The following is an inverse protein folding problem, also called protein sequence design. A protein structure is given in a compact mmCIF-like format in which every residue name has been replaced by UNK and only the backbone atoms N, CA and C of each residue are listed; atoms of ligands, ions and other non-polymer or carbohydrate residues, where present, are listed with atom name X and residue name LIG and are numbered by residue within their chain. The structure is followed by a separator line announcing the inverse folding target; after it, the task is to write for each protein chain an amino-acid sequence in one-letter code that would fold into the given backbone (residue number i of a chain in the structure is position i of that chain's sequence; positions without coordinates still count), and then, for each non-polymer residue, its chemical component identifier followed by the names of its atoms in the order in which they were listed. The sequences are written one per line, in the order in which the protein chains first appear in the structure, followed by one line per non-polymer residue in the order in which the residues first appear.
data_IF_921600567820
#
_entry.id   IF_921600567820
#
_cell.length_a   1.000
_cell.length_b   1.000
_cell.length_c   1.000
_cell.angle_alpha   90.00
_cell.angle_beta   90.00
_cell.angle_gamma   90.00
#
_symmetry.space_group_name_H-M   'P 1'
#
loop_
_entity.id
_entity.type
_entity.pdbx_description
1 polymer ?
#
# COMPACT_ATOMS: atom_id res chain seq x y z
N UNK A 1 6.86 -20.20 8.69
CA UNK A 1 6.66 -19.18 7.15
C UNK A 1 6.02 -18.26 7.56
N UNK A 2 6.46 -16.66 7.67
CA UNK A 2 6.10 -15.67 8.28
C UNK A 2 5.26 -14.83 6.94
N UNK A 3 3.94 -14.69 7.51
CA UNK A 3 3.17 -14.06 6.33
C UNK A 3 3.19 -12.46 6.11
N UNK A 4 3.23 -11.72 5.34
CA UNK A 4 3.09 -10.70 5.63
C UNK A 4 1.52 -9.90 4.59
N UNK A 5 1.11 -9.41 5.86
CA UNK A 5 -0.24 -8.81 4.73
C UNK A 5 0.15 -7.83 4.41
N UNK A 6 -0.04 -6.94 3.71
CA UNK A 6 0.09 -5.62 3.29
C UNK A 6 -1.66 -5.04 2.53
N UNK A 7 -2.25 -4.25 2.85
CA UNK A 7 -3.89 -3.56 2.34
C UNK A 7 -3.87 -2.28 2.12
N UNK A 8 -4.66 -1.69 1.44
CA UNK A 8 -4.74 -0.39 1.11
C UNK A 8 -6.25 -0.01 1.29
N UNK A 9 -6.35 1.06 2.16
CA UNK A 9 -7.47 1.83 2.73
C UNK A 9 -7.24 3.14 2.16
N UNK A 10 -8.94 3.47 2.83
CA UNK A 10 -8.74 5.14 2.85
C UNK A 10 -9.35 5.66 4.26
N UNK A 11 -8.86 6.47 4.63
CA UNK A 11 -8.61 7.77 6.05
C UNK A 11 -10.31 7.73 6.36
N UNK A 12 -11.21 8.31 4.91
CA UNK A 12 -12.56 8.55 5.66
C UNK A 12 -13.08 7.14 6.32
N UNK A 13 -12.75 5.76 6.33
CA UNK A 13 -12.92 4.63 6.89
C UNK A 13 -12.30 4.41 8.12
N UNK A 14 -11.62 4.87 8.85
CA UNK A 14 -10.35 5.17 9.50
C UNK A 14 -9.48 3.79 9.15
N UNK A 15 -8.12 3.95 9.59
CA UNK A 15 -7.19 2.69 9.28
C UNK A 15 -7.51 1.20 9.71
N UNK A 16 -7.07 0.16 9.59
CA UNK A 16 -7.93 -1.35 9.86
C UNK A 16 -6.88 -1.32 11.83
N UNK A 17 -7.82 -1.72 12.38
CA UNK A 17 -7.22 -1.67 14.12
C UNK A 17 -6.45 -2.82 14.10
N UNK A 18 -6.13 -3.89 13.18
CA UNK A 18 -5.73 -4.97 13.28
C UNK A 18 -4.14 -4.43 12.63
N UNK A 19 -3.77 -3.28 11.90
CA UNK A 19 -2.68 -3.03 10.94
C UNK A 19 -1.79 -2.58 12.11
N UNK A 20 -0.42 -3.49 12.08
CA UNK A 20 0.54 -3.28 13.04
C UNK A 20 1.18 -1.79 12.37
N UNK A 21 1.52 -1.53 11.13
CA UNK A 21 2.01 -0.69 10.61
C UNK A 21 1.22 0.02 9.71
N UNK A 22 1.04 1.74 10.19
CA UNK A 22 -0.20 2.56 9.37
C UNK A 22 0.68 3.37 8.06
N UNK A 23 0.54 3.45 6.91
CA UNK A 23 1.21 4.65 6.10
C UNK A 23 0.85 5.45 5.73
N UNK A 24 0.70 6.53 5.77
CA UNK A 24 -0.08 7.85 4.93
C UNK A 24 0.69 8.46 3.72
N UNK A 25 -0.19 8.11 2.30
CA UNK A 25 0.52 8.24 1.51
C UNK A 25 0.08 9.58 0.54
N UNK A 26 -1.29 10.37 1.61
CA UNK A 26 -2.50 11.25 1.39
C UNK A 26 -1.31 12.93 0.47
N UNK A 27 0.17 12.53 0.89
CA UNK A 27 1.21 13.41 -0.13
C UNK A 27 1.69 13.29 -1.38
N UNK A 28 1.51 12.33 -2.13
CA UNK A 28 1.68 11.57 -3.28
C UNK A 28 0.62 12.02 -4.23
N UNK A 29 0.96 12.67 -5.51
CA UNK A 29 -0.19 13.13 -6.85
C UNK A 29 -0.91 12.53 -6.42
N UNK A 30 -2.19 13.02 -6.68
CA UNK A 30 -3.68 12.51 -6.69
C UNK A 30 -4.27 12.76 -7.70
N UNK A 31 -4.47 11.39 -7.87
CA UNK A 31 -5.17 11.02 -9.65
C UNK A 31 -6.32 11.22 -9.39
N UNK A 32 -7.73 12.01 -8.57
CA UNK A 32 -8.76 12.32 -8.94
C UNK A 32 -8.97 13.77 -9.05
N UNK A 33 -8.17 14.44 -9.23
CA UNK A 33 -7.89 15.67 -10.36
C UNK A 33 -7.68 15.70 -12.04
N UNK A 34 -7.38 14.26 -12.25
CA UNK A 34 -7.27 13.75 -13.49
C UNK A 34 -8.71 13.53 -13.98
N UNK A 35 -9.52 13.74 -14.89
CA UNK A 35 -11.27 13.22 -14.87
C UNK A 35 -11.33 12.03 -15.89
N UNK A 36 -10.03 11.86 -16.43
CA UNK A 36 -9.83 10.37 -17.09
C UNK A 36 -9.30 9.18 -16.17
N UNK A 37 -8.48 9.48 -15.12
CA UNK A 37 -8.33 8.77 -13.94
C UNK A 37 -9.35 8.88 -12.87
N UNK A 38 -10.24 9.72 -12.29
CA UNK A 38 -10.98 9.71 -11.68
C UNK A 38 -11.73 8.04 -11.10
N UNK A 39 -12.47 7.89 -12.34
CA UNK A 39 -12.86 6.64 -12.53
C UNK A 39 -12.10 4.96 -12.73
N UNK A 40 -11.02 5.09 -12.22
CA UNK A 40 -10.27 4.02 -12.21
C UNK A 40 -9.54 4.09 -10.98
N UNK A 41 -8.54 3.36 -10.80
CA UNK A 41 -8.19 2.31 -9.64
C UNK A 41 -6.71 2.40 -9.54
N UNK A 42 -6.27 2.48 -8.11
CA UNK A 42 -4.49 2.28 -8.27
C UNK A 42 -4.04 0.90 -8.90
N UNK A 43 -4.91 -0.28 -9.57
CA UNK A 43 -4.53 -1.49 -10.12
C UNK A 43 -4.60 -0.67 -11.90
N UNK A 44 -5.40 0.10 -12.41
CA UNK A 44 -5.27 0.60 -13.80
C UNK A 44 -3.84 1.32 -13.62
N UNK A 45 -3.06 0.65 -14.87
CA UNK A 45 -1.48 1.25 -15.43
C UNK A 45 -1.50 2.82 -15.22
N UNK A 46 -2.40 3.28 -16.05
CA UNK A 46 -2.37 5.15 -16.17
C UNK A 46 -2.42 5.54 -14.98
N UNK A 47 -3.55 4.90 -13.80
CA UNK A 47 -3.44 5.82 -12.47
C UNK A 47 -1.94 5.53 -11.80
N UNK A 48 -1.80 3.87 -11.40
CA UNK A 48 -0.22 4.07 -11.10
C UNK A 48 0.58 4.61 -11.70
N UNK A 49 0.69 4.59 -12.85
CA UNK A 49 1.77 5.69 -14.04
C UNK A 49 1.46 6.93 -12.86
N UNK A 50 0.73 7.69 -13.09
CA UNK A 50 0.44 8.63 -12.83
C UNK A 50 0.64 9.51 -10.83
N UNK A 51 0.57 7.91 -10.38
CA UNK A 51 0.84 8.27 -8.87
C UNK A 51 2.42 8.19 -8.47
N UNK A 52 3.13 7.74 -9.61
CA UNK A 52 4.93 7.48 -9.51
C UNK A 52 5.34 8.53 -10.40
N UNK A 53 4.53 9.54 -10.86
CA UNK A 53 5.78 10.57 -11.91
C UNK A 53 6.89 11.04 -11.41
N UNK A 54 5.96 11.85 -10.79
CA UNK A 54 7.10 12.79 -9.73
C UNK A 54 8.34 12.30 -8.88
N UNK A 55 8.46 10.94 -9.07
CA UNK A 55 9.10 9.83 -8.03
C UNK A 55 9.23 10.09 -6.94
N UNK A 56 8.42 10.59 -5.96
CA UNK A 56 8.51 10.87 -4.53
C UNK A 56 7.73 9.20 -4.24
N UNK A 57 7.33 8.47 -5.00
CA UNK A 57 6.81 7.46 -4.08
C UNK A 57 7.38 6.23 -4.74
N UNK A 58 8.87 6.18 -5.79
CA UNK A 58 9.69 5.55 -5.75
C UNK A 58 10.74 5.77 -4.77
N UNK A 59 10.62 6.98 -4.17
CA UNK A 59 11.73 7.16 -3.13
C UNK A 59 11.13 6.71 -1.65
N UNK A 60 9.81 6.89 -1.36
CA UNK A 60 8.90 6.61 -0.40
C UNK A 60 9.33 4.76 -0.34
N UNK A 61 9.00 4.21 -1.24
CA UNK A 61 9.54 2.56 -1.73
C UNK A 61 11.12 2.21 -1.24
N UNK A 62 11.87 3.12 -1.72
CA UNK A 62 13.07 2.80 -1.28
C UNK A 62 13.48 3.06 0.23
N UNK A 63 12.71 3.59 1.09
CA UNK A 63 12.75 3.74 2.92
C UNK A 63 11.88 2.89 3.00
N UNK A 64 10.88 2.72 2.43
CA UNK A 64 9.73 1.55 3.56
C UNK A 64 9.85 -0.26 2.97
N UNK A 65 10.96 -0.57 1.88
CA UNK A 65 11.14 -1.50 1.65
C UNK A 65 12.01 -2.18 2.75
N UNK A 66 13.09 -1.61 2.89
CA UNK A 66 14.38 -1.81 3.65
C UNK A 66 13.83 -2.12 5.44
N UNK A 67 12.68 -0.59 5.53
CA UNK A 67 11.94 -0.74 6.99
C UNK A 67 11.24 -1.91 7.28
N UNK A 68 10.35 -2.57 6.28
CA UNK A 68 9.38 -3.56 6.48
C UNK A 68 10.53 -4.76 6.18
N UNK A 69 11.62 -5.05 5.97
CA UNK A 69 12.52 -6.36 5.86
C UNK A 69 13.15 -6.30 7.63
N UNK A 70 13.41 -5.17 7.59
CA UNK A 70 13.88 -4.84 8.94
C UNK A 70 13.07 -5.36 9.93
N UNK A 71 12.11 -5.12 10.35
CA UNK A 71 10.91 -5.50 11.00
C UNK A 71 10.74 -6.71 10.93
N UNK A 72 10.40 -7.28 9.75
CA UNK A 72 10.39 -8.90 10.08
C UNK A 72 11.69 -9.78 10.41
N UNK A 73 12.95 -9.52 10.18
CA UNK A 73 13.78 -9.69 10.57
C UNK A 73 13.97 -9.69 12.08
N UNK A 74 13.20 -8.47 12.90
CA UNK A 74 13.76 -8.83 14.33
C UNK A 74 12.90 -10.39 14.89
N UNK A 75 11.97 -10.74 14.35
CA UNK A 75 11.26 -11.59 14.98
C UNK A 75 11.27 -12.78 14.33
N UNK A 76 12.60 -13.08 13.91
CA UNK A 76 12.74 -14.52 13.16
C UNK A 76 12.59 -15.55 14.09
N UNK A 77 12.62 -15.50 14.95
CA UNK A 77 12.56 -16.55 16.19
C UNK A 77 11.54 -16.83 17.16
N UNK A 78 10.84 -15.72 17.26
CA UNK A 78 8.89 -16.46 17.59
C UNK A 78 7.76 -16.64 16.76
N UNK A 79 7.48 -17.09 16.88
CA UNK A 79 5.88 -18.23 16.11
C UNK A 79 4.94 -16.86 15.85
N UNK A 80 5.52 -15.86 15.10
CA UNK A 80 5.30 -14.68 14.27
C UNK A 80 4.03 -14.93 13.76
N UNK A 81 3.06 -14.23 14.48
CA UNK A 81 1.76 -14.28 13.69
C UNK A 81 1.59 -13.19 12.44
N UNK A 82 0.48 -13.18 11.88
CA UNK A 82 0.34 -12.87 10.78
C UNK A 82 0.78 -11.02 10.75
N UNK A 83 2.24 -10.28 9.71
CA UNK A 83 1.79 -8.65 10.05
C UNK A 83 1.91 -8.54 9.35
N UNK A 84 0.93 -7.30 9.13
CA UNK A 84 -0.04 -6.21 8.95
C UNK A 84 -0.07 -4.72 8.49
N UNK A 85 0.41 -3.95 7.73
CA UNK A 85 1.06 -3.25 6.68
C UNK A 85 -0.08 -2.79 6.28
N UNK A 86 -0.88 -1.65 6.44
CA UNK A 86 -1.95 -0.72 5.90
C UNK A 86 -1.46 0.28 5.33
N UNK A 87 -1.52 0.37 3.71
CA UNK A 87 -1.76 1.88 2.91
C UNK A 87 -2.84 2.23 3.09
N UNK A 88 -2.79 4.05 3.45
CA UNK A 88 -3.57 4.85 3.48
C UNK A 88 -3.93 5.65 2.49
N UNK A 89 -4.62 6.24 1.85
CA UNK A 89 -4.84 7.58 0.88
C UNK A 89 -6.37 8.09 1.89
N UNK A 90 -6.82 9.28 1.00
CA UNK A 90 -8.17 9.78 1.69
C UNK A 90 -9.22 8.66 1.26
N UNK A 91 -9.37 8.00 -0.09
CA UNK A 91 -10.38 7.36 -0.35
C UNK A 91 -9.98 5.99 -0.27
N UNK A 92 -8.88 5.42 -0.59
CA UNK A 92 -8.85 3.56 -0.68
C UNK A 92 -8.94 3.36 -1.86
N UNK A 93 -9.13 4.17 -2.98
CA UNK A 93 -8.87 3.86 -4.19
C UNK A 93 -7.66 3.93 -5.25
N UNK A 94 -7.22 4.98 -4.91
CA UNK A 94 -6.08 5.35 -6.16
C UNK A 94 -4.69 5.16 -5.93
N UNK A 95 -3.93 5.77 -5.07
CA UNK A 95 -3.00 6.33 -4.37
C UNK A 95 -2.18 4.86 -3.68
N UNK A 96 -3.11 4.94 -2.67
CA UNK A 96 -3.15 3.21 -1.24
C UNK A 96 -2.72 1.93 -2.46
N UNK A 97 -3.82 2.51 -3.27
CA UNK A 97 -3.90 1.05 -4.11
C UNK A 97 -2.75 0.47 -4.76
N UNK A 98 -1.78 1.98 -5.60
CA UNK A 98 -1.13 1.44 -6.24
C UNK A 98 0.24 1.57 -5.53
N UNK A 99 0.35 2.21 -4.33
CA UNK A 99 1.30 2.10 -3.55
C UNK A 99 2.04 0.52 -2.81
N UNK A 100 0.49 -0.34 -2.29
CA UNK A 100 0.16 -1.38 -1.51
C UNK A 100 0.63 -2.26 -2.94
N UNK A 101 0.31 -2.22 -3.86
CA UNK A 101 0.83 -3.52 -4.96
C UNK A 101 2.07 -3.24 -5.47
N UNK A 102 2.78 -2.10 -5.29
CA UNK A 102 4.02 -1.93 -5.67
C UNK A 102 5.10 -2.16 -4.72
N UNK A 103 4.84 -1.77 -3.42
CA UNK A 103 5.13 -2.34 -2.09
C UNK A 103 5.53 -3.52 -1.88
N UNK A 104 3.93 -4.63 -1.87
CA UNK A 104 4.02 -6.11 -2.16
C UNK A 104 5.19 -6.85 -3.19
N UNK A 105 4.97 -6.03 -4.63
CA UNK A 105 6.07 -6.92 -5.21
C UNK A 105 7.46 -6.50 -5.49
N UNK A 106 7.95 -5.22 -4.87
CA UNK A 106 8.79 -5.58 -3.87
C UNK A 106 9.57 -5.85 -2.85
N UNK A 107 8.40 -6.44 -2.03
CA UNK A 107 9.19 -7.35 -0.88
C UNK A 107 9.20 -8.66 -1.69
N UNK A 108 8.73 -9.16 -2.32
CA UNK A 108 8.38 -10.41 -2.83
C UNK A 108 9.37 -11.03 -3.71
N UNK A 109 9.83 -9.72 -4.58
CA UNK A 109 11.31 -10.26 -5.42
C UNK A 109 12.67 -10.35 -4.13
N UNK A 110 12.52 -9.97 -3.26
CA UNK A 110 13.16 -9.83 -1.73
C UNK A 110 12.84 -11.16 -1.20
N UNK A 111 11.65 -12.19 -1.16
CA UNK A 111 11.53 -13.37 -0.88
C UNK A 111 10.32 -13.61 0.42
N UNK A 112 9.62 -12.28 0.42
CA UNK A 112 8.67 -11.89 1.64
C UNK A 112 7.84 -13.05 0.74
N UNK A 113 6.72 -13.33 1.73
CA UNK A 113 5.58 -13.87 1.07
C UNK A 113 4.57 -12.95 1.53
N UNK A 114 3.82 -12.54 0.79
CA UNK A 114 2.97 -11.39 0.70
C UNK A 114 1.72 -11.51 0.07
N UNK A 115 0.85 -11.21 0.57
CA UNK A 115 -0.90 -11.39 0.55
C UNK A 115 -1.04 -9.85 0.25
N UNK A 116 -1.92 -9.63 -0.21
CA UNK A 116 -2.55 -8.21 -1.00
C UNK A 116 -3.71 -8.32 -0.71
N UNK A 117 -4.12 -7.37 -0.06
CA UNK A 117 -5.99 -6.97 0.20
C UNK A 117 -6.44 -5.12 -0.03
N UNK A 118 -7.55 -4.76 -0.98
CA UNK A 118 -8.14 -3.39 -0.92
C UNK A 118 -9.39 -3.60 0.01
N UNK A 119 -9.48 -2.79 0.61
CA UNK A 119 -10.40 -3.06 1.62
C UNK A 119 -11.51 -1.98 1.00
N UNK A 120 -10.76 -0.67 0.30
CA UNK A 120 -12.49 0.24 0.07
C UNK A 120 -12.76 0.19 -1.70
N UNK A 121 -11.99 -0.85 -2.08
CA UNK A 121 -11.80 -1.03 -3.45
C UNK A 121 -13.29 -1.23 -3.92
N UNK A 122 -13.78 -2.09 -3.65
CA UNK A 122 -15.31 -2.36 -3.78
C UNK A 122 -16.54 -1.61 -3.27
N UNK A 123 -16.15 -0.06 -2.28
CA UNK A 123 -16.77 0.42 -1.38
C UNK A 123 -17.36 1.74 -2.58
N UNK A 124 -17.32 1.86 -3.61
CA UNK A 124 -17.60 3.01 -4.74
C UNK A 124 -16.81 4.45 -4.37
N UNK A 125 -16.87 5.43 -5.06
CA UNK A 125 -16.81 6.31 -4.44
C UNK A 125 -17.98 7.42 -3.86
N UNK A 126 -18.48 6.79 -2.88
CA UNK A 126 -19.69 7.51 -2.13
C UNK A 126 -18.89 8.72 -1.42
#
# INVERSE_FOLDING_TARGET
MTSLLVSSFGFKHAPPPEADLVLDVRFLPNPYYVESLRPRTGLDPATAAHVFHDGRAGALLRHLVPLVEFLLAQEAGEAVAQRHVAVGCTGGRHRSVAIAEELARRLRRAGVAVRVTHRDLAAGDA
#
